data_IF_747324494635
#
_entry.id   IF_747324494635
#
_cell.length_a   1.000
_cell.length_b   1.000
_cell.length_c   1.000
_cell.angle_alpha   90.00
_cell.angle_beta   90.00
_cell.angle_gamma   90.00
#
_symmetry.space_group_name_H-M   'P 1'
#
loop_
_entity.id
_entity.type
_entity.pdbx_description
1 polymer ?
#
# COMPACT_ATOMS: atom_id res chain seq x y z
N UNK A 1 34.09 -22.76 -8.06
CA UNK A 1 33.07 -21.76 -8.72
C UNK A 1 32.32 -21.16 -8.75
N UNK A 2 32.76 -19.78 -8.35
CA UNK A 2 32.11 -19.02 -7.30
C UNK A 2 30.71 -18.40 -7.57
N UNK A 3 30.37 -18.04 -6.51
CA UNK A 3 28.73 -17.82 -6.64
C UNK A 3 28.40 -16.60 -7.45
N UNK A 4 29.88 -15.74 -7.76
CA UNK A 4 29.97 -14.81 -8.53
C UNK A 4 29.82 -15.05 -10.24
N UNK A 5 30.53 -16.06 -10.47
CA UNK A 5 30.22 -16.59 -11.90
C UNK A 5 28.02 -16.55 -12.27
N UNK A 6 27.72 -17.26 -11.12
CA UNK A 6 25.98 -17.72 -11.40
C UNK A 6 25.47 -15.97 -11.47
N UNK A 7 26.09 -15.01 -10.86
CA UNK A 7 25.08 -13.83 -11.40
C UNK A 7 25.41 -13.07 -12.41
N UNK A 8 26.78 -13.82 -13.00
CA UNK A 8 27.07 -13.08 -14.52
C UNK A 8 26.70 -14.12 -15.53
N UNK A 9 25.75 -15.09 -15.37
CA UNK A 9 25.93 -15.27 -16.56
C UNK A 9 23.86 -15.35 -16.87
N UNK A 10 22.99 -14.83 -17.75
CA UNK A 10 21.98 -14.00 -17.97
C UNK A 10 21.24 -13.50 -16.88
N UNK A 11 21.38 -12.23 -16.89
CA UNK A 11 19.98 -11.25 -17.13
C UNK A 11 20.30 -9.71 -17.07
N UNK A 12 19.65 -8.95 -17.93
CA UNK A 12 19.81 -7.54 -17.46
C UNK A 12 19.67 -6.39 -16.43
N UNK A 13 20.11 -6.95 -15.24
CA UNK A 13 20.35 -6.66 -13.88
C UNK A 13 20.77 -5.78 -13.46
N UNK A 14 20.69 -4.60 -13.13
CA UNK A 14 21.02 -2.87 -12.90
C UNK A 14 22.34 -3.31 -12.27
N UNK A 15 23.05 -2.19 -12.33
CA UNK A 15 24.06 -1.93 -11.45
C UNK A 15 23.56 -1.36 -9.67
N UNK A 16 22.38 -1.36 -9.61
CA UNK A 16 21.88 -0.91 -8.39
C UNK A 16 20.94 -2.01 -7.44
N UNK A 17 20.84 -2.65 -8.46
CA UNK A 17 20.02 -4.19 -8.28
C UNK A 17 21.31 -5.22 -8.13
N UNK A 18 21.97 -5.24 -8.39
CA UNK A 18 23.38 -6.14 -8.05
C UNK A 18 23.52 -5.59 -6.70
N UNK A 19 24.16 -4.31 -6.47
CA UNK A 19 24.71 -3.90 -5.24
C UNK A 19 22.89 -4.31 -3.86
N UNK A 20 22.02 -4.08 -3.82
CA UNK A 20 20.97 -4.65 -3.34
C UNK A 20 21.10 -5.97 -3.19
N UNK A 21 21.22 -6.67 -4.16
CA UNK A 21 21.17 -8.25 -3.93
C UNK A 21 22.51 -8.94 -3.10
N UNK A 22 23.95 -7.84 -3.19
CA UNK A 22 25.25 -8.47 -2.68
C UNK A 22 24.76 -8.35 -1.14
N UNK A 23 24.24 -6.74 -0.78
CA UNK A 23 23.86 -6.85 0.35
C UNK A 23 23.06 -7.61 1.42
N UNK A 24 21.71 -7.88 0.38
CA UNK A 24 21.03 -8.54 1.13
C UNK A 24 21.11 -9.89 1.43
N UNK A 25 22.04 -10.53 0.38
CA UNK A 25 22.96 -11.99 0.61
C UNK A 25 23.71 -12.47 1.86
N UNK A 26 24.72 -11.06 1.98
CA UNK A 26 25.56 -10.90 3.08
C UNK A 26 24.56 -11.29 4.92
N UNK A 27 23.90 -9.86 4.92
CA UNK A 27 22.95 -9.93 6.01
C UNK A 27 21.47 -9.70 6.08
N UNK A 28 20.81 -10.04 7.35
CA UNK A 28 19.30 -9.83 7.32
C UNK A 28 18.55 -8.27 7.69
N UNK A 29 17.75 -8.12 6.62
CA UNK A 29 17.21 -6.46 6.75
C UNK A 29 16.05 -6.36 5.76
N UNK A 30 15.60 -5.20 6.39
CA UNK A 30 14.68 -4.71 5.43
C UNK A 30 14.96 -4.07 4.23
N UNK A 31 14.29 -4.09 3.27
CA UNK A 31 14.64 -3.51 1.66
C UNK A 31 13.07 -2.51 2.09
N UNK A 32 13.75 -1.29 1.78
CA UNK A 32 13.00 -0.50 1.57
C UNK A 32 13.09 0.24 0.00
N UNK A 33 12.59 -0.04 -1.52
CA UNK A 33 12.65 0.49 -2.36
C UNK A 33 11.89 1.49 -2.55
N UNK A 34 12.29 2.61 -3.28
CA UNK A 34 11.21 3.63 -4.03
C UNK A 34 10.51 3.11 -4.89
N UNK A 35 8.81 3.19 -4.73
CA UNK A 35 7.88 2.71 -5.87
C UNK A 35 8.54 2.84 -7.31
N UNK A 36 8.34 2.40 -8.09
CA UNK A 36 9.06 1.86 -9.63
C UNK A 36 10.30 1.36 -9.93
N UNK A 37 11.43 1.22 -8.90
CA UNK A 37 12.57 0.85 -8.94
C UNK A 37 12.59 -0.60 -9.10
N UNK A 38 11.35 -1.46 -9.32
CA UNK A 38 11.22 -2.72 -9.92
C UNK A 38 11.90 -3.79 -8.71
N UNK A 39 10.82 -3.85 -7.61
CA UNK A 39 11.07 -5.08 -6.24
C UNK A 39 10.67 -6.01 -6.27
N UNK A 40 9.91 -6.13 -7.98
CA UNK A 40 9.96 -7.61 -8.12
C UNK A 40 10.93 -7.79 -8.93
N UNK A 41 11.62 -7.57 -9.13
CA UNK A 41 12.97 -8.17 -10.24
C UNK A 41 13.83 -8.55 -9.08
N UNK A 42 13.97 -7.43 -8.02
CA UNK A 42 15.04 -7.92 -7.01
C UNK A 42 14.78 -9.29 -6.23
N UNK A 43 13.05 -8.72 -5.99
CA UNK A 43 12.40 -10.23 -5.24
C UNK A 43 13.05 -11.63 -6.03
N UNK A 44 12.51 -11.52 -7.27
CA UNK A 44 12.57 -12.56 -8.32
C UNK A 44 14.06 -13.29 -7.99
N UNK A 45 14.94 -12.24 -7.98
CA UNK A 45 16.69 -12.84 -8.27
C UNK A 45 16.86 -13.39 -6.69
N UNK A 46 16.38 -12.91 -5.54
CA UNK A 46 16.71 -12.89 -4.52
C UNK A 46 15.83 -14.69 -4.15
N UNK A 47 14.81 -15.14 -4.85
CA UNK A 47 14.30 -15.75 -4.73
C UNK A 47 15.43 -17.18 -5.90
N UNK A 48 15.50 -16.64 -6.53
CA UNK A 48 16.55 -17.69 -7.52
C UNK A 48 18.20 -18.24 -6.53
N UNK A 49 18.45 -17.37 -5.85
CA UNK A 49 19.52 -17.28 -4.88
C UNK A 49 19.32 -18.83 -3.75
N UNK A 50 17.88 -18.66 -3.68
CA UNK A 50 17.47 -19.72 -2.60
C UNK A 50 16.90 -20.78 -3.02
N UNK A 51 16.57 -20.82 -4.22
CA UNK A 51 15.93 -22.23 -5.21
C UNK A 51 16.73 -23.74 -5.02
N UNK A 52 17.69 -23.79 -4.13
CA UNK A 52 18.06 -25.12 -3.49
C UNK A 52 17.49 -25.86 -3.05
N UNK A 53 17.42 -27.36 -3.56
CA UNK A 53 16.65 -28.19 -3.11
C UNK A 53 16.78 -28.47 -1.53
N UNK A 54 18.31 -28.44 -1.12
CA UNK A 54 18.91 -28.36 0.60
C UNK A 54 17.94 -27.14 0.88
N UNK A 55 17.38 -26.03 0.57
CA UNK A 55 17.15 -24.79 1.17
C UNK A 55 15.62 -25.04 1.60
N UNK A 56 15.16 -25.13 2.83
CA UNK A 56 13.80 -24.72 3.48
C UNK A 56 13.35 -23.37 3.35
N UNK A 57 12.69 -22.50 2.15
CA UNK A 57 12.09 -21.11 2.52
C UNK A 57 11.22 -20.64 2.56
N UNK A 58 10.12 -20.07 3.01
CA UNK A 58 9.03 -20.19 3.04
C UNK A 58 8.75 -18.52 2.71
N UNK A 59 7.97 -18.27 1.71
CA UNK A 59 7.35 -16.87 1.05
C UNK A 59 6.26 -16.03 1.89
N UNK A 60 5.90 -15.11 2.30
CA UNK A 60 5.11 -14.46 2.91
C UNK A 60 4.52 -13.58 2.25
N UNK A 61 3.30 -12.79 2.27
CA UNK A 61 2.74 -11.50 1.75
C UNK A 61 2.45 -11.41 0.37
N UNK A 62 2.77 -12.17 -0.39
CA UNK A 62 2.33 -12.03 -1.81
C UNK A 62 0.30 -12.51 -1.74
N UNK A 63 0.11 -11.96 -2.92
CA UNK A 63 -1.39 -12.33 -2.98
C UNK A 63 -1.26 -13.01 -4.90
N UNK A 64 -2.62 -14.21 -4.73
CA UNK A 64 -2.29 -14.63 -5.32
C UNK A 64 -2.30 -14.99 -6.68
N UNK A 65 -2.27 -13.91 -7.27
CA UNK A 65 -1.58 -13.26 -8.58
C UNK A 65 -0.03 -12.76 -8.72
N UNK A 66 -0.03 -12.17 -7.30
CA UNK A 66 1.87 -12.30 -7.47
C UNK A 66 2.57 -13.59 -7.54
N UNK A 67 2.09 -14.26 -6.67
CA UNK A 67 2.39 -15.73 -7.02
C UNK A 67 2.47 -16.21 -8.43
N UNK A 68 1.50 -16.57 -9.04
CA UNK A 68 1.52 -16.65 -10.20
C UNK A 68 2.64 -16.40 -11.06
N UNK A 69 2.50 -14.59 -11.29
CA UNK A 69 3.58 -13.96 -11.49
C UNK A 69 4.87 -14.24 -11.15
N UNK A 70 5.03 -14.54 -10.36
CA UNK A 70 6.74 -14.92 -9.44
C UNK A 70 7.28 -16.54 -10.09
N UNK A 71 5.86 -17.53 -10.15
CA UNK A 71 6.19 -18.57 -10.78
C UNK A 71 6.47 -19.23 -12.38
N UNK A 72 5.73 -18.38 -12.73
CA UNK A 72 5.33 -17.90 -14.14
C UNK A 72 7.08 -17.54 -14.89
N UNK A 73 7.57 -16.43 -13.81
CA UNK A 73 8.80 -15.54 -14.10
C UNK A 73 10.05 -16.68 -13.78
N UNK A 74 9.85 -17.52 -12.95
CA UNK A 74 11.01 -18.28 -12.63
C UNK A 74 11.31 -19.33 -13.75
N UNK A 75 9.98 -20.08 -13.95
CA UNK A 75 10.08 -21.30 -15.17
C UNK A 75 10.77 -20.49 -16.41
N UNK A 76 10.16 -19.08 -16.76
CA UNK A 76 10.38 -18.81 -18.13
C UNK A 76 12.27 -18.40 -17.99
N UNK A 77 12.96 -17.96 -16.98
CA UNK A 77 14.14 -18.68 -16.19
C UNK A 77 15.01 -19.86 -16.12
N UNK A 78 13.38 -20.42 -16.38
CA UNK A 78 15.16 -22.02 -16.69
C UNK A 78 14.89 -22.52 -15.26
N UNK A 79 14.49 -22.44 -14.08
CA UNK A 79 15.04 -22.36 -12.57
C UNK A 79 14.03 -24.16 -12.27
N UNK A 80 14.38 -25.01 -12.26
CA UNK A 80 14.06 -26.22 -11.74
C UNK A 80 14.85 -26.48 -10.26
N UNK A 81 14.05 -27.09 -9.04
CA UNK A 81 12.63 -27.04 -9.01
C UNK A 81 12.18 -25.37 -8.60
N UNK A 82 10.97 -25.19 -9.48
CA UNK A 82 9.90 -24.21 -9.42
C UNK A 82 9.39 -24.19 -8.20
N UNK A 83 9.15 -23.04 -7.44
CA UNK A 83 8.45 -22.94 -6.39
C UNK A 83 7.20 -23.04 -6.50
N UNK A 84 6.52 -23.67 -5.17
CA UNK A 84 4.78 -24.69 -5.30
C UNK A 84 4.32 -23.50 -4.30
N UNK A 85 3.45 -23.63 -4.69
CA UNK A 85 2.10 -22.75 -3.78
C UNK A 85 1.03 -24.13 -3.16
N UNK A 86 1.19 -23.56 -1.49
CA UNK A 86 0.55 -24.43 -0.89
C UNK A 86 -0.70 -23.96 -0.50
N UNK A 87 -1.72 -24.42 -0.98
CA UNK A 87 -3.27 -24.47 -0.78
C UNK A 87 -3.48 -24.82 -0.01
N UNK A 88 -5.19 -24.84 0.39
CA UNK A 88 -5.88 -25.51 1.61
C UNK A 88 -6.25 -27.58 1.14
N UNK A 89 -6.21 -27.25 0.10
CA UNK A 89 -6.73 -28.67 -0.67
C UNK A 89 -5.22 -29.41 -0.69
N UNK A 90 -4.18 -29.28 -0.02
CA UNK A 90 -3.00 -30.37 -0.06
C UNK A 90 -3.33 -31.06 0.91
N UNK A 91 -3.52 -32.30 1.14
CA UNK A 91 -3.60 -33.21 2.30
C UNK A 91 -2.09 -33.30 3.19
N UNK A 92 -2.49 -33.52 4.87
CA UNK A 92 -1.52 -32.86 5.79
C UNK A 92 -0.25 -34.04 5.13
N UNK A 93 -0.43 -35.06 4.78
CA UNK A 93 0.54 -35.81 4.45
C UNK A 93 1.37 -35.50 3.48
N UNK A 94 1.02 -35.11 2.34
CA UNK A 94 1.47 -34.25 0.79
C UNK A 94 2.45 -33.00 1.32
N UNK A 95 1.82 -32.42 1.82
CA UNK A 95 2.33 -31.09 2.91
C UNK A 95 3.54 -31.61 3.17
N UNK A 96 3.52 -32.60 4.23
CA UNK A 96 5.05 -33.05 4.92
C UNK A 96 6.03 -33.65 4.07
N UNK A 97 5.78 -34.18 2.98
CA UNK A 97 6.65 -34.67 2.26
C UNK A 97 7.07 -33.51 1.26
N UNK A 98 6.80 -32.59 0.73
CA UNK A 98 6.81 -31.47 -0.29
C UNK A 98 7.81 -30.37 0.95
N UNK A 99 8.01 -30.66 2.15
CA UNK A 99 8.63 -29.54 3.23
C UNK A 99 9.89 -30.60 3.32
N UNK A 100 9.79 -31.78 3.10
CA UNK A 100 10.73 -32.51 3.50
C UNK A 100 11.66 -32.77 2.05
N UNK A 101 11.57 -32.36 0.96
CA UNK A 101 11.89 -32.19 -0.19
C UNK A 101 12.37 -30.94 -0.32
N UNK A 102 12.06 -29.86 0.25
CA UNK A 102 12.94 -28.36 0.29
C UNK A 102 13.10 -28.07 -0.56
N UNK A 103 13.18 -26.45 -1.09
CA UNK A 103 12.92 -25.82 -2.07
C UNK A 103 11.76 -24.40 -1.69
N UNK A 104 11.56 -23.84 -2.36
CA UNK A 104 11.00 -22.53 -1.73
C UNK A 104 9.09 -22.62 -1.98
N UNK A 105 8.66 -22.13 -0.83
CA UNK A 105 7.23 -22.17 -0.92
C UNK A 105 6.33 -21.03 -0.40
N UNK A 106 5.29 -20.81 -1.47
CA UNK A 106 4.55 -19.54 -1.13
C UNK A 106 3.55 -20.05 -0.37
N UNK A 107 2.94 -20.08 0.76
CA UNK A 107 2.32 -20.38 2.17
C UNK A 107 1.59 -19.06 2.24
N UNK A 108 -0.06 -19.48 2.32
CA UNK A 108 -0.48 -18.28 3.38
C UNK A 108 -0.22 -18.63 4.63
N UNK A 109 -0.28 -17.40 5.63
CA UNK A 109 -0.01 -17.12 7.28
C UNK A 109 -0.79 -18.51 8.15
N UNK A 110 -2.23 -18.48 7.64
CA UNK A 110 -2.69 -19.31 8.41
C UNK A 110 -2.56 -20.78 8.27
N UNK A 111 -2.22 -21.02 6.86
CA UNK A 111 -1.45 -22.40 6.74
C UNK A 111 -0.19 -22.89 7.93
N UNK A 112 0.59 -21.90 7.19
CA UNK A 112 2.16 -21.93 8.22
C UNK A 112 2.26 -22.12 9.45
N UNK A 113 1.04 -21.15 10.19
CA UNK A 113 0.78 -20.99 11.53
C UNK A 113 0.20 -22.00 12.14
N UNK A 114 -0.65 -23.00 11.73
CA UNK A 114 -1.11 -24.32 11.95
C UNK A 114 0.12 -25.30 11.59
N UNK A 115 1.02 -25.41 10.61
CA UNK A 115 1.69 -26.43 10.45
C UNK A 115 3.04 -25.85 11.62
N UNK A 116 3.49 -24.70 11.73
CA UNK A 116 4.35 -24.43 12.95
C UNK A 116 3.78 -24.86 14.50
N UNK A 117 2.49 -24.53 14.59
CA UNK A 117 2.08 -25.10 16.02
C UNK A 117 1.52 -26.28 16.28
N UNK A 118 1.55 -27.26 15.13
CA UNK A 118 1.36 -28.69 15.32
C UNK A 118 2.76 -29.39 14.60
N UNK A 119 3.96 -28.88 15.46
CA UNK A 119 5.18 -29.32 14.53
C UNK A 119 5.22 -30.49 13.82
N UNK A 120 5.01 -29.75 12.58
CA UNK A 120 4.75 -30.69 11.16
C UNK A 120 5.62 -30.85 10.79
N UNK A 121 6.53 -29.84 10.69
CA UNK A 121 7.99 -29.24 10.24
C UNK A 121 8.85 -29.42 11.56
N UNK A 122 9.75 -29.43 11.74
CA UNK A 122 10.99 -28.70 12.34
C UNK A 122 11.80 -27.70 12.23
N UNK A 123 11.03 -26.78 13.17
CA UNK A 123 11.73 -25.32 12.91
C UNK A 123 12.51 -25.04 12.42
N UNK A 124 13.76 -25.88 12.71
CA UNK A 124 15.29 -25.92 13.07
C UNK A 124 16.11 -26.00 11.43
N UNK A 125 14.82 -26.83 11.05
CA UNK A 125 15.03 -26.65 9.67
C UNK A 125 14.78 -25.74 8.32
N UNK A 126 14.04 -25.31 8.53
CA UNK A 126 13.28 -24.03 7.85
C UNK A 126 14.92 -22.82 8.21
N UNK A 127 15.37 -23.10 6.93
CA UNK A 127 16.38 -22.30 6.31
C UNK A 127 16.11 -20.78 6.50
N UNK A 128 14.84 -20.15 6.16
CA UNK A 128 14.89 -18.56 6.37
C UNK A 128 13.22 -18.48 5.84
N UNK A 129 12.87 -17.32 6.05
CA UNK A 129 11.38 -16.43 5.77
C UNK A 129 12.00 -14.84 4.93
N UNK A 130 10.78 -14.95 3.88
CA UNK A 130 11.21 -13.93 2.92
C UNK A 130 9.69 -13.13 3.06
N UNK A 131 9.41 -12.51 3.51
CA UNK A 131 7.99 -11.53 3.66
C UNK A 131 8.77 -10.35 2.69
N UNK A 132 7.61 -10.49 1.79
CA UNK A 132 7.04 -9.46 0.83
C UNK A 132 5.55 -8.56 1.57
N UNK A 133 5.87 -7.19 0.94
CA UNK A 133 4.95 -6.24 1.47
C UNK A 133 4.87 -5.91 3.06
N UNK A 134 6.13 -6.08 3.53
CA UNK A 134 6.39 -5.91 4.95
C UNK A 134 5.80 -4.63 5.18
N UNK A 135 5.23 -3.58 5.05
CA UNK A 135 4.68 -2.71 4.94
C UNK A 135 3.10 -3.04 5.70
N UNK A 136 2.44 -3.82 5.84
CA UNK A 136 1.43 -4.52 6.31
C UNK A 136 1.60 -5.17 7.89
N UNK A 137 2.76 -5.35 7.98
CA UNK A 137 3.20 -6.01 9.35
C UNK A 137 2.58 -5.41 10.46
N UNK A 138 2.07 -6.28 11.49
CA UNK A 138 1.51 -5.22 12.50
C UNK A 138 1.50 -6.23 13.78
N UNK A 139 1.61 -6.13 14.84
CA UNK A 139 1.79 -7.12 16.07
C UNK A 139 0.77 -7.81 16.29
N UNK A 140 -0.49 -7.45 15.67
CA UNK A 140 -1.44 -8.69 15.28
C UNK A 140 -1.79 -9.24 14.27
N UNK A 141 -0.46 -8.89 13.17
CA UNK A 141 -0.82 -9.87 11.88
C UNK A 141 0.07 -11.33 12.15
N UNK A 142 -0.68 -12.10 11.25
CA UNK A 142 -0.16 -13.40 11.34
C UNK A 142 0.95 -13.47 11.24
N UNK A 143 1.45 -12.87 10.18
CA UNK A 143 3.49 -12.92 9.47
C UNK A 143 3.89 -12.70 10.50
N UNK A 144 3.38 -11.48 11.71
CA UNK A 144 4.61 -11.31 13.09
C UNK A 144 4.65 -12.47 13.76
N UNK A 145 3.25 -12.78 13.99
CA UNK A 145 3.09 -14.16 14.85
C UNK A 145 4.31 -15.77 14.28
N UNK A 146 4.11 -16.00 13.05
CA UNK A 146 4.88 -16.47 12.41
C UNK A 146 6.73 -16.65 12.82
N UNK A 147 6.55 -14.94 12.47
CA UNK A 147 8.29 -14.47 12.32
C UNK A 147 8.66 -14.94 14.21
N UNK A 148 7.84 -14.72 15.03
CA UNK A 148 7.65 -15.23 16.33
C UNK A 148 8.13 -16.24 16.69
N UNK A 149 7.16 -17.30 16.52
CA UNK A 149 7.58 -18.75 16.42
C UNK A 149 8.80 -19.25 15.54
N UNK A 150 9.20 -18.97 14.69
CA UNK A 150 10.27 -19.30 14.16
C UNK A 150 11.47 -18.81 14.92
N UNK A 151 11.63 -17.24 15.38
CA UNK A 151 12.61 -17.04 16.03
C UNK A 151 12.68 -17.68 17.08
N UNK A 152 11.72 -18.46 17.92
CA UNK A 152 12.03 -19.07 19.52
C UNK A 152 12.31 -20.41 19.43
N UNK A 153 12.31 -20.86 18.26
CA UNK A 153 12.92 -22.24 17.82
C UNK A 153 14.70 -22.25 17.09
N UNK A 154 14.46 -21.19 15.92
CA UNK A 154 15.48 -21.06 15.17
C UNK A 154 16.31 -19.44 14.96
N UNK A 155 17.80 -19.90 15.43
CA UNK A 155 18.11 -18.85 15.57
C UNK A 155 19.33 -18.33 14.59
N UNK A 156 19.25 -19.96 13.97
CA UNK A 156 20.21 -19.58 12.65
C UNK A 156 19.77 -19.00 11.19
N UNK A 157 18.14 -18.84 10.83
CA UNK A 157 18.13 -18.98 9.73
C UNK A 157 17.57 -17.77 9.61
N UNK A 158 17.44 -17.18 8.57
CA UNK A 158 17.73 -15.85 7.56
C UNK A 158 16.19 -15.13 7.99
N UNK A 159 15.97 -14.04 7.96
CA UNK A 159 14.89 -13.35 7.33
C UNK A 159 15.10 -12.50 6.61
N UNK A 160 14.51 -11.93 5.45
CA UNK A 160 14.13 -10.76 5.06
C UNK A 160 13.19 -10.08 4.57
N UNK A 161 12.81 -8.72 4.35
CA UNK A 161 11.57 -8.26 4.15
C UNK A 161 11.66 -7.30 3.30
N UNK A 162 10.68 -6.89 2.39
CA UNK A 162 10.51 -6.51 1.13
C UNK A 162 9.76 -5.29 1.16
N UNK A 163 9.86 -3.95 0.78
CA UNK A 163 8.18 -3.51 0.78
C UNK A 163 9.07 -1.87 -0.40
N UNK A 164 8.09 -1.68 -1.14
CA UNK A 164 8.20 -0.40 -2.20
C UNK A 164 7.22 0.61 -1.80
N UNK A 165 6.51 0.72 -0.35
CA UNK A 165 5.74 1.65 -0.12
C UNK A 165 6.31 2.21 0.93
N UNK A 166 7.32 2.89 0.95
CA UNK A 166 7.75 4.47 2.34
C UNK A 166 6.74 4.66 2.93
N UNK A 167 5.99 5.34 2.43
CA UNK A 167 4.66 6.19 2.68
C UNK A 167 3.89 5.50 3.95
N UNK A 168 3.96 3.94 3.74
CA UNK A 168 3.06 3.26 4.79
C UNK A 168 4.04 3.01 6.31
N UNK A 169 5.75 3.24 5.94
CA UNK A 169 6.06 2.90 7.49
C UNK A 169 6.07 4.60 8.03
N UNK A 170 5.57 5.91 7.17
CA UNK A 170 5.47 6.59 8.08
C UNK A 170 4.10 7.33 8.33
N UNK A 171 3.19 6.05 8.87
CA UNK A 171 1.91 6.14 9.66
C UNK A 171 2.42 5.99 10.96
N UNK A 172 1.52 6.73 11.83
CA UNK A 172 1.24 6.74 13.01
C UNK A 172 2.48 6.76 13.49
N UNK A 173 2.73 6.43 15.08
CA UNK A 173 4.15 6.45 15.85
C UNK A 173 4.94 5.39 15.13
N UNK A 174 6.08 5.83 15.13
CA UNK A 174 7.35 4.83 15.15
C UNK A 174 7.20 3.25 14.00
N UNK A 175 6.02 3.11 13.34
CA UNK A 175 5.72 2.27 12.41
C UNK A 175 6.54 1.35 12.03
N UNK A 176 7.96 1.90 11.36
CA UNK A 176 9.11 1.58 11.13
C UNK A 176 10.08 0.65 12.38
N UNK A 177 10.15 1.37 13.16
CA UNK A 177 10.54 0.53 14.21
C UNK A 177 9.58 -0.97 14.90
N UNK A 178 8.37 -0.33 14.67
CA UNK A 178 7.54 -1.67 15.12
C UNK A 178 7.73 -2.81 14.28
N UNK A 179 7.78 -2.35 12.71
CA UNK A 179 8.07 -3.66 11.87
C UNK A 179 8.95 -4.17 11.70
N UNK A 180 10.02 -3.49 12.09
CA UNK A 180 11.81 -4.28 12.65
C UNK A 180 11.73 -4.76 13.38
N UNK A 181 11.02 -4.55 14.88
CA UNK A 181 11.12 -5.42 16.07
C UNK A 181 9.79 -6.60 15.50
N UNK A 182 8.88 -6.78 14.81
CA UNK A 182 8.18 -8.01 14.49
C UNK A 182 8.78 -8.70 13.84
N UNK A 183 9.66 -8.14 12.94
CA UNK A 183 10.26 -9.00 12.17
C UNK A 183 11.92 -9.36 12.36
N UNK A 184 12.42 -9.19 13.74
CA UNK A 184 13.74 -9.20 14.43
C UNK A 184 14.73 -8.94 13.89
N UNK A 185 14.18 -7.73 12.74
CA UNK A 185 15.64 -7.22 11.74
C UNK A 185 16.48 -6.11 12.84
N UNK A 186 17.20 -5.70 12.56
CA UNK A 186 18.45 -5.06 12.75
C UNK A 186 18.74 -3.79 11.50
N UNK A 187 19.08 -4.57 10.49
CA UNK A 187 19.62 -3.11 9.59
C UNK A 187 17.83 -3.30 8.76
N UNK A 188 18.20 -1.98 8.32
CA UNK A 188 17.10 -1.38 6.84
C UNK A 188 17.77 -1.02 6.12
N UNK A 189 17.26 -1.13 4.86
CA UNK A 189 18.32 -0.73 3.48
C UNK A 189 16.86 0.58 2.80
N UNK A 190 17.69 1.66 2.89
CA UNK A 190 16.66 2.42 2.36
C UNK A 190 17.70 2.86 0.61
N UNK A 191 16.83 2.77 -0.30
CA UNK A 191 16.86 2.84 -1.63
C UNK A 191 15.93 3.90 -2.25
N UNK A 192 16.00 5.29 -1.90
CA UNK A 192 15.06 6.12 -2.99
C UNK A 192 15.37 6.57 -4.11
N UNK A 193 14.75 7.04 -5.22
CA UNK A 193 15.03 7.39 -6.24
C UNK A 193 16.05 8.17 -6.91
N UNK A 194 16.92 9.10 -5.49
CA UNK A 194 18.15 10.29 -5.49
C UNK A 194 19.08 9.35 -4.84
N UNK A 195 19.21 8.13 -4.78
CA UNK A 195 20.24 7.37 -4.19
C UNK A 195 21.61 7.37 -5.34
N UNK A 196 22.85 7.26 -5.36
CA UNK A 196 23.44 7.78 -5.87
C UNK A 196 23.89 6.65 -7.26
N UNK A 197 23.60 5.25 -6.99
CA UNK A 197 23.90 4.10 -7.87
C UNK A 197 22.98 4.12 -8.38
N UNK A 198 21.50 4.29 -8.20
CA UNK A 198 20.09 4.66 -9.01
C UNK A 198 20.25 6.06 -9.96
N UNK A 199 20.77 6.91 -9.37
CA UNK A 199 20.68 8.01 -10.35
C UNK A 199 21.73 7.91 -11.59
N UNK A 200 22.71 7.29 -11.16
CA UNK A 200 24.04 7.36 -12.34
C UNK A 200 23.34 6.12 -13.03
N UNK A 201 22.49 4.88 -13.09
CA UNK A 201 22.40 4.03 -13.79
C UNK A 201 21.10 4.64 -15.08
N UNK A 202 20.36 5.22 -14.12
CA UNK A 202 18.94 6.44 -15.12
C UNK A 202 19.64 7.13 -15.67
N UNK A 203 20.67 7.64 -15.48
CA UNK A 203 21.53 9.07 -16.36
C UNK A 203 21.62 8.55 -18.00
N UNK A 204 22.05 7.52 -18.05
CA UNK A 204 22.40 7.28 -19.10
C UNK A 204 20.99 6.90 -20.00
N UNK A 205 20.08 6.76 -19.42
CA UNK A 205 18.79 6.31 -20.38
C UNK A 205 17.78 7.55 -20.02
N UNK A 206 17.61 8.53 -19.84
CA UNK A 206 16.55 9.31 -19.72
C UNK A 206 15.90 9.26 -21.06
N UNK A 207 14.63 8.99 -20.70
CA UNK A 207 13.28 8.98 -21.64
C UNK A 207 13.23 10.77 -22.14
N UNK A 208 12.89 11.17 -23.32
CA UNK A 208 12.35 12.14 -23.59
C UNK A 208 11.36 13.11 -23.63
N UNK A 209 11.08 13.95 -22.26
CA UNK A 209 10.00 14.27 -21.91
C UNK A 209 9.37 15.55 -22.48
N UNK A 210 8.73 15.63 -23.27
CA UNK A 210 8.13 16.91 -23.85
C UNK A 210 6.92 17.50 -23.00
N UNK A 211 6.82 18.70 -22.07
CA UNK A 211 5.83 19.23 -21.64
C UNK A 211 4.85 20.25 -22.24
N UNK A 212 4.17 19.56 -22.32
CA UNK A 212 2.70 20.51 -23.12
C UNK A 212 1.93 21.22 -22.12
N UNK A 213 2.11 22.35 -21.11
CA UNK A 213 1.16 23.02 -21.04
C UNK A 213 0.02 23.15 -21.15
N UNK A 214 -1.18 22.26 -21.23
CA UNK A 214 -2.76 22.98 -20.97
C UNK A 214 -3.61 23.80 -20.26
N UNK A 215 -3.28 24.52 -20.43
CA UNK A 215 -4.04 25.88 -19.63
C UNK A 215 -5.91 25.40 -19.83
N UNK A 216 -6.75 25.54 -18.53
CA UNK A 216 -8.03 25.24 -18.11
C UNK A 216 -8.88 26.47 -18.72
N UNK A 217 -10.02 26.38 -19.82
CA UNK A 217 -10.32 27.69 -19.81
C UNK A 217 -11.22 28.81 -18.76
N UNK A 218 -11.72 29.87 -18.92
CA UNK A 218 -11.58 30.68 -17.92
C UNK A 218 -13.48 30.14 -16.94
N UNK A 219 -13.88 29.81 -17.62
CA UNK A 219 -14.86 29.08 -16.83
C UNK A 219 -14.75 27.58 -15.77
N UNK A 220 -13.89 27.16 -16.78
CA UNK A 220 -13.52 25.78 -15.73
C UNK A 220 -12.66 26.12 -14.47
N UNK A 221 -11.92 27.05 -14.53
CA UNK A 221 -11.33 28.02 -13.52
C UNK A 221 -12.11 28.92 -12.89
N UNK A 222 -13.00 29.18 -12.99
CA UNK A 222 -14.63 29.67 -12.40
C UNK A 222 -14.96 28.83 -11.30
N UNK A 223 -15.46 27.55 -11.67
CA UNK A 223 -16.10 26.66 -11.55
C UNK A 223 -14.93 25.66 -10.63
N UNK A 224 -13.65 25.37 -10.84
CA UNK A 224 -12.69 25.26 -10.10
C UNK A 224 -12.54 25.71 -8.54
N UNK A 225 -12.45 27.11 -8.87
CA UNK A 225 -12.28 28.03 -7.58
C UNK A 225 -13.40 28.12 -6.76
N UNK A 226 -14.84 27.77 -7.19
CA UNK A 226 -16.32 27.44 -6.65
C UNK A 226 -15.62 26.21 -6.20
N UNK A 227 -15.39 24.99 -6.25
CA UNK A 227 -15.36 23.70 -6.07
C UNK A 227 -14.24 23.78 -4.57
N UNK A 228 -13.45 24.77 -4.91
CA UNK A 228 -12.10 24.84 -3.43
C UNK A 228 -12.54 25.56 -2.69
N UNK A 229 -13.20 27.02 -3.22
CA UNK A 229 -13.91 27.23 -1.89
C UNK A 229 -15.13 27.02 -0.87
N UNK A 230 -16.19 25.67 -1.55
CA UNK A 230 -17.04 24.84 -0.81
C UNK A 230 -16.33 24.11 0.08
N UNK A 231 -14.87 23.64 -0.73
CA UNK A 231 -14.02 22.28 0.08
C UNK A 231 -13.64 23.02 1.12
N UNK A 232 -12.96 24.30 1.63
CA UNK A 232 -12.23 25.02 2.26
C UNK A 232 -13.48 25.24 3.32
N UNK A 233 -15.04 25.54 3.14
CA UNK A 233 -15.82 25.92 3.78
C UNK A 233 -16.58 24.20 4.97
N UNK A 234 -16.02 23.51 3.99
CA UNK A 234 -16.61 22.16 4.55
C UNK A 234 -15.75 21.44 5.34
N UNK A 235 -14.15 21.77 5.58
CA UNK A 235 -13.26 21.83 6.12
C UNK A 235 -13.03 22.76 7.50
N UNK A 236 -13.25 23.61 6.91
CA UNK A 236 -13.26 25.27 8.61
C UNK A 236 -14.43 24.36 9.26
N UNK A 237 -15.96 23.84 8.73
CA UNK A 237 -16.54 23.43 9.56
C UNK A 237 -16.03 21.71 10.11
N UNK A 238 -15.61 21.26 9.32
CA UNK A 238 -15.05 20.11 10.20
C UNK A 238 -14.20 20.26 10.96
N UNK A 239 -12.87 20.92 11.33
CA UNK A 239 -12.18 21.49 12.03
C UNK A 239 -12.77 22.21 13.23
N UNK A 240 -13.80 22.93 12.77
CA UNK A 240 -14.50 23.18 14.54
C UNK A 240 -15.29 22.38 15.28
N UNK A 241 -15.99 21.07 14.47
CA UNK A 241 -16.40 20.00 15.58
C UNK A 241 -15.46 19.22 15.50
N UNK A 242 -14.22 19.04 14.94
CA UNK A 242 -13.74 17.82 15.53
C UNK A 242 -11.44 18.53 16.12
N UNK A 243 -12.19 18.65 17.52
CA UNK A 243 -10.44 19.24 18.04
C UNK A 243 -9.61 18.28 18.24
N UNK A 244 -10.03 16.90 18.08
CA UNK A 244 -8.90 15.63 17.70
C UNK A 244 -8.07 15.19 16.36
N UNK A 245 -8.94 15.73 15.49
CA UNK A 245 -7.56 15.76 13.79
C UNK A 245 -6.91 16.87 13.45
N UNK A 246 -5.78 16.01 13.85
CA UNK A 246 -4.34 16.91 13.16
C UNK A 246 -4.93 18.31 12.15
N UNK A 247 -4.68 19.36 12.55
CA UNK A 247 -5.18 20.33 11.84
C UNK A 247 -4.56 20.91 10.26
N UNK A 248 -3.50 20.02 10.47
CA UNK A 248 -2.08 19.87 9.18
C UNK A 248 -2.38 19.34 8.38
N UNK A 249 -3.57 18.27 8.75
CA UNK A 249 -4.52 17.33 7.98
C UNK A 249 -5.25 17.98 6.93
N UNK A 250 -6.22 18.80 7.74
CA UNK A 250 -7.38 19.60 6.82
C UNK A 250 -6.92 20.43 6.40
N UNK A 251 -6.05 20.80 5.55
CA UNK A 251 -5.54 21.68 4.63
C UNK A 251 -6.07 21.43 3.28
N UNK A 252 -6.77 22.35 2.36
CA UNK A 252 -7.31 22.33 1.03
C UNK A 252 -6.22 21.42 0.03
N UNK A 253 -4.86 21.72 0.28
CA UNK A 253 -3.87 21.47 -0.61
C UNK A 253 -3.98 19.55 -0.11
N UNK A 254 -3.99 19.14 1.03
CA UNK A 254 -3.97 17.80 1.52
C UNK A 254 -5.30 17.39 0.61
N UNK A 255 -6.78 17.94 1.25
CA UNK A 255 -8.11 17.63 0.50
C UNK A 255 -8.01 17.34 -0.78
N UNK A 256 -7.35 17.72 -1.79
CA UNK A 256 -7.28 17.09 -3.08
C UNK A 256 -6.65 15.95 -3.07
N UNK A 257 -5.32 16.18 -3.01
CA UNK A 257 -4.77 14.50 -2.54
C UNK A 257 -5.51 13.29 -2.52
N UNK A 258 -5.21 12.15 -3.49
CA UNK A 258 -5.90 10.99 -2.69
C UNK A 258 -5.81 10.54 -1.71
N UNK A 259 -4.53 11.09 -1.28
CA UNK A 259 -4.39 10.22 -0.09
C UNK A 259 -5.03 10.96 1.35
N UNK A 260 -5.72 12.12 0.97
CA UNK A 260 -6.28 12.13 2.44
C UNK A 260 -7.01 11.90 3.03
N UNK A 261 -8.39 10.93 2.27
CA UNK A 261 -9.50 9.66 2.48
C UNK A 261 -8.73 8.85 3.21
N UNK A 262 -7.31 8.25 2.51
CA UNK A 262 -6.60 7.08 3.41
C UNK A 262 -6.37 7.88 4.80
N UNK A 263 -5.33 8.80 5.04
CA UNK A 263 -5.36 9.88 6.36
C UNK A 263 -6.82 9.94 7.19
N UNK A 264 -7.68 10.57 6.67
CA UNK A 264 -8.98 10.43 7.41
C UNK A 264 -9.17 9.45 7.64
N UNK A 265 -9.44 8.58 7.31
CA UNK A 265 -10.09 7.15 7.50
C UNK A 265 -9.27 6.81 9.33
N UNK A 266 -8.30 6.83 8.53
CA UNK A 266 -6.96 6.07 9.82
C UNK A 266 -7.02 7.06 11.44
N UNK A 267 -6.99 7.84 11.15
CA UNK A 267 -7.41 9.22 12.78
C UNK A 267 -9.06 8.49 12.90
N UNK A 268 -10.21 8.44 12.16
CA UNK A 268 -11.41 8.49 12.27
C UNK A 268 -11.67 7.05 12.46
N UNK A 269 -10.84 5.99 12.54
CA UNK A 269 -11.84 4.45 12.82
C UNK A 269 -11.57 3.81 13.84
N UNK A 270 -10.55 4.89 14.74
CA UNK A 270 -10.32 3.74 16.15
C UNK A 270 -11.77 4.47 17.22
N UNK A 271 -12.56 5.95 16.70
CA UNK A 271 -13.41 6.25 17.55
C UNK A 271 -15.09 6.57 16.63
N UNK A 272 -14.91 5.81 15.09
CA UNK A 272 -15.99 6.23 14.29
C UNK A 272 -16.96 6.18 14.70
N UNK A 273 -17.24 5.15 16.05
CA UNK A 273 -18.68 5.08 16.32
C UNK A 273 -19.15 6.40 17.30
N UNK A 274 -17.92 7.54 18.08
CA UNK A 274 -18.29 8.40 18.64
C UNK A 274 -18.24 9.55 17.96
N UNK A 275 -18.44 9.36 16.37
CA UNK A 275 -18.28 10.40 15.48
C UNK A 275 -19.62 10.90 14.80
N UNK A 276 -19.70 12.19 15.54
CA UNK A 276 -21.11 13.00 15.14
C UNK A 276 -21.99 12.22 13.42
N UNK A 277 -22.97 12.31 13.58
CA UNK A 277 -23.73 12.25 12.01
C UNK A 277 -23.46 13.19 10.61
N UNK A 278 -23.39 14.79 12.01
CA UNK A 278 -23.05 15.84 11.14
C UNK A 278 -21.81 15.44 10.56
N UNK A 279 -20.57 15.10 11.16
CA UNK A 279 -19.25 15.18 10.62
C UNK A 279 -19.24 14.06 9.64
N UNK A 280 -19.84 12.53 9.54
CA UNK A 280 -20.03 11.81 9.14
C UNK A 280 -20.24 12.45 7.65
N UNK A 281 -21.30 13.21 7.49
CA UNK A 281 -22.18 13.81 6.35
C UNK A 281 -20.99 14.86 5.83
N UNK A 282 -20.20 15.56 6.38
CA UNK A 282 -19.40 16.78 5.67
C UNK A 282 -17.80 16.08 5.21
N UNK A 283 -17.53 14.65 5.75
CA UNK A 283 -16.56 13.64 4.49
C UNK A 283 -17.33 13.31 3.88
N UNK A 284 -18.60 13.02 3.74
CA UNK A 284 -19.38 12.54 2.57
C UNK A 284 -19.48 13.63 1.20
N UNK A 285 -19.47 14.90 2.17
CA UNK A 285 -19.63 16.30 1.40
C UNK A 285 -18.51 16.62 0.60
N UNK A 286 -17.72 16.54 1.38
CA UNK A 286 -16.20 16.83 0.96
C UNK A 286 -15.41 15.58 -0.17
N UNK A 287 -15.64 14.30 -0.17
CA UNK A 287 -15.37 13.34 -0.86
C UNK A 287 -16.25 13.60 -2.27
N UNK A 288 -17.83 14.07 -2.23
CA UNK A 288 -18.37 14.23 -3.49
C UNK A 288 -17.67 15.29 -3.97
N UNK A 289 -17.41 16.75 -3.25
CA UNK A 289 -17.00 18.21 -3.93
C UNK A 289 -15.57 17.48 -4.77
N UNK A 290 -14.60 16.90 -4.21
CA UNK A 290 -13.24 16.30 -4.79
C UNK A 290 -13.84 15.91 -6.11
N UNK A 291 -14.60 15.12 -5.89
CA UNK A 291 -15.40 13.70 -7.11
C UNK A 291 -15.57 15.05 -8.36
N UNK A 292 -15.97 15.90 -7.67
CA UNK A 292 -16.48 17.10 -9.03
C UNK A 292 -15.31 17.62 -9.53
N UNK A 293 -13.95 18.07 -8.82
CA UNK A 293 -12.66 18.57 -9.28
C UNK A 293 -12.34 17.64 -10.29
N UNK A 294 -12.54 16.11 -9.95
CA UNK A 294 -11.83 15.43 -10.80
C UNK A 294 -12.82 15.06 -12.09
N UNK A 295 -14.21 15.16 -12.24
CA UNK A 295 -14.84 15.25 -13.38
C UNK A 295 -14.88 16.26 -14.39
N UNK A 296 -14.29 17.99 -13.61
CA UNK A 296 -14.29 18.25 -14.33
C UNK A 296 -13.30 18.36 -15.63
N UNK A 297 -12.16 17.90 -15.30
CA UNK A 297 -11.04 17.40 -16.13
C UNK A 297 -10.86 16.26 -17.15
N UNK A 298 -11.76 15.30 -16.67
CA UNK A 298 -11.84 13.82 -17.15
C UNK A 298 -13.28 13.57 -17.81
N UNK A 299 -14.34 14.23 -17.43
CA UNK A 299 -15.75 14.06 -18.61
C UNK A 299 -16.01 15.40 -19.49
N UNK A 300 -16.63 14.70 -20.28
CA UNK A 300 -17.66 15.73 -20.93
C UNK A 300 -18.84 16.58 -20.18
N UNK A 301 -18.89 17.80 -20.30
CA UNK A 301 -19.79 18.99 -19.93
C UNK A 301 -21.05 18.53 -19.85
N UNK A 302 -21.38 17.85 -20.30
CA UNK A 302 -23.16 16.80 -20.24
C UNK A 302 -23.18 16.02 -19.38
N UNK A 303 -21.66 15.63 -19.24
CA UNK A 303 -22.10 13.97 -18.17
C UNK A 303 -21.74 14.94 -17.04
N UNK A 304 -20.51 15.89 -16.77
CA UNK A 304 -20.48 16.73 -15.98
C UNK A 304 -21.81 16.92 -15.13
N UNK A 305 -22.41 17.90 -15.91
CA UNK A 305 -23.57 19.03 -15.32
C UNK A 305 -24.70 17.89 -14.85
N UNK A 306 -25.37 16.80 -15.73
CA UNK A 306 -25.67 15.60 -15.22
C UNK A 306 -25.44 15.22 -13.89
N UNK A 307 -24.40 14.79 -13.99
CA UNK A 307 -23.94 14.38 -12.26
C UNK A 307 -23.61 15.84 -11.15
N UNK A 308 -23.78 16.53 -11.48
CA UNK A 308 -23.58 17.80 -10.43
C UNK A 308 -25.16 18.04 -10.26
N UNK A 309 -26.05 18.25 -11.22
CA UNK A 309 -27.42 18.15 -10.91
C UNK A 309 -28.29 17.40 -10.19
N UNK A 310 -27.67 15.83 -10.57
CA UNK A 310 -28.36 14.97 -9.79
C UNK A 310 -28.00 14.50 -8.36
N UNK A 311 -26.97 15.21 -7.92
CA UNK A 311 -26.17 15.26 -6.21
C UNK A 311 -27.15 16.60 -5.92
N UNK A 312 -27.47 17.64 -6.26
CA UNK A 312 -28.02 19.13 -5.79
C UNK A 312 -29.52 18.41 -5.67
N UNK A 313 -30.37 17.54 -6.33
CA UNK A 313 -31.72 17.45 -6.68
C UNK A 313 -31.79 16.41 -5.54
N UNK A 314 -30.91 15.36 -5.02
CA UNK A 314 -30.78 14.39 -3.87
C UNK A 314 -30.69 15.24 -2.49
N UNK A 315 -29.90 16.24 -2.51
CA UNK A 315 -29.55 17.05 -1.50
C UNK A 315 -31.07 17.88 -0.94
N UNK A 316 -31.63 18.32 -1.88
CA UNK A 316 -32.67 19.37 -1.73
C UNK A 316 -34.00 18.56 -1.51
N UNK A 317 -33.74 17.07 -2.09
CA UNK A 317 -35.28 16.36 -1.23
C UNK A 317 -34.80 15.93 -0.09
N UNK A 318 -33.68 15.26 0.35
CA UNK A 318 -33.38 15.17 2.07
C UNK A 318 -33.29 16.33 2.66
N UNK A 319 -32.84 18.03 2.40
CA UNK A 319 -33.04 18.68 2.98
C UNK A 319 -34.80 19.57 3.48
N UNK A 320 -35.44 18.65 2.73
CA UNK A 320 -36.82 19.05 2.32
C UNK A 320 -37.54 18.52 3.65
N UNK A 321 -37.27 16.97 3.65
CA UNK A 321 -37.62 15.99 4.17
C UNK A 321 -37.05 15.94 6.20
N UNK A 322 -36.19 16.83 6.37
CA UNK A 322 -35.64 17.25 7.86
C UNK A 322 -36.93 18.30 8.28
N UNK A 323 -37.53 18.73 8.04
CA UNK A 323 -38.28 19.57 8.22
C UNK A 323 -40.12 19.55 9.06
N UNK A 324 -40.44 18.29 9.53
CA UNK A 324 -41.32 17.95 9.99
C UNK A 324 -40.96 17.54 11.53
N UNK A 325 -41.48 18.55 12.20
CA UNK A 325 -41.91 18.29 13.24
C UNK A 325 -40.83 18.42 14.81
N UNK A 326 -40.58 19.96 15.97
CA UNK A 326 -40.38 20.43 16.66
C UNK A 326 -38.91 20.28 17.14
N UNK A 327 -38.24 20.69 16.37
CA UNK A 327 -37.25 21.69 17.07
C UNK A 327 -36.42 22.82 15.59
N UNK A 328 -36.98 24.01 16.30
CA UNK A 328 -36.63 24.97 15.82
C UNK A 328 -34.93 25.25 15.97
N UNK A 329 -34.15 24.18 15.98
CA UNK A 329 -32.31 24.46 15.30
C UNK A 329 -32.23 23.73 14.34
N UNK A 330 -32.81 23.70 13.20
CA UNK A 330 -32.31 22.63 11.93
C UNK A 330 -30.88 23.10 11.65
N UNK A 331 -29.77 22.73 11.93
CA UNK A 331 -28.45 22.40 11.06
C UNK A 331 -28.32 23.61 10.17
N UNK A 332 -28.02 24.45 10.13
CA UNK A 332 -27.38 25.37 9.22
C UNK A 332 -26.16 25.03 8.80
N UNK A 333 -26.02 24.22 8.06
CA UNK A 333 -24.79 24.12 7.46
C UNK A 333 -24.18 23.34 6.33
N UNK A 334 -25.12 23.32 5.39
CA UNK A 334 -25.18 22.68 4.01
C UNK A 334 -24.09 23.08 3.42
N UNK A 335 -23.49 23.14 2.66
CA UNK A 335 -22.71 23.80 1.74
C UNK A 335 -23.18 24.35 0.03
N UNK A 336 -24.35 24.21 0.04
CA UNK A 336 -25.39 23.70 -0.84
C UNK A 336 -26.32 25.30 -1.05
N UNK A 337 -25.90 26.01 0.17
CA UNK A 337 -26.54 27.48 0.59
C UNK A 337 -25.13 28.42 0.63
N UNK A 338 -24.02 27.99 0.10
CA UNK A 338 -22.89 29.00 -0.19
C UNK A 338 -23.15 29.63 -1.34
N UNK A 339 -22.68 31.14 -1.58
CA UNK A 339 -22.78 31.80 -3.10
C UNK A 339 -22.12 30.86 -4.15
N UNK A 340 -20.97 30.05 -3.34
CA UNK A 340 -20.28 29.38 -4.33
C UNK A 340 -20.63 28.38 -5.04
N UNK A 341 -21.83 27.62 -4.09
CA UNK A 341 -22.73 26.97 -4.61
C UNK A 341 -23.38 27.34 -6.19
N UNK A 342 -24.15 28.54 -5.75
CA UNK A 342 -25.08 29.21 -6.83
C UNK A 342 -24.13 29.27 -7.92
N UNK A 343 -22.94 29.91 -7.80
CA UNK A 343 -22.28 30.33 -8.94
C UNK A 343 -21.77 29.15 -10.14
N UNK A 344 -21.74 27.60 -9.29
CA UNK A 344 -21.66 26.30 -10.09
C UNK A 344 -22.53 25.96 -10.82
N UNK A 345 -23.94 26.66 -10.50
CA UNK A 345 -25.38 25.66 -11.34
C UNK A 345 -25.52 27.04 -11.97
N UNK A 346 -25.10 28.49 -12.01
CA UNK A 346 -25.55 28.75 -13.26
C UNK A 346 -24.50 29.10 -14.64
#
# INVERSE_FOLDING_TARGET
MDVEDKLITNTGILQYENEIILQLYHEDGLLLLARGLGLERIFCEIMKLYCAEHNLVFILGCTDVEQTYFIEQLINDGIDPAPRIITADISIHDRKELYIQGGLFFVTARILTVDLLTDRIPIDLITGLLVYRAHRITDSSPESFIVRLYRHKNKTGFIKGFSDSALDFTRGYNQLECVMKNLFLRNVYLYPRFHVTIRSTFEHCSPDVIELQVSLTLLMTDIQVSLMELINACLQELRSSTAWIDNDILTVDQAILNSFERLIHLQLQPIWNQVSIRTKQLLNDIKTLRLFVLYLTQYDCVTFYNAVQAVFINEKLYGSRGKNIHSSQGSTGSWLYLPAAERLLM
#
